data_IF_515136123367
#
_entry.id   IF_515136123367
#
_cell.length_a   1.000
_cell.length_b   1.000
_cell.length_c   1.000
_cell.angle_alpha   90.00
_cell.angle_beta   90.00
_cell.angle_gamma   90.00
#
_symmetry.space_group_name_H-M   'P 1'
#
loop_
_entity.id
_entity.type
_entity.pdbx_description
1 polymer ?
#
# COMPACT_ATOMS: atom_id res chain seq x y z
N UNK A 1 14.73 -8.60 13.65
CA UNK A 1 13.87 -7.05 13.16
C UNK A 1 12.43 -7.75 12.82
N UNK A 2 11.45 -6.49 13.30
CA UNK A 2 10.36 -6.52 13.13
C UNK A 2 10.05 -6.07 11.62
N UNK A 3 9.18 -6.57 10.66
CA UNK A 3 9.22 -6.00 9.19
C UNK A 3 7.68 -5.22 9.47
N UNK A 4 7.35 -4.23 9.11
CA UNK A 4 6.38 -3.18 9.00
C UNK A 4 6.27 -2.73 7.98
N UNK A 5 5.07 -3.54 7.04
CA UNK A 5 4.70 -3.20 5.99
C UNK A 5 4.18 -1.74 6.16
N UNK A 6 4.14 -0.67 5.67
CA UNK A 6 2.98 0.73 5.26
C UNK A 6 2.45 0.43 3.51
N UNK A 7 1.16 0.95 3.91
CA UNK A 7 0.77 0.47 2.69
C UNK A 7 -0.22 1.25 1.81
N UNK A 8 -0.27 2.51 1.05
CA UNK A 8 -0.95 3.68 0.50
C UNK A 8 -1.10 3.78 -0.58
N UNK A 9 -2.04 4.13 -0.94
CA UNK A 9 -3.13 4.28 -2.18
C UNK A 9 -2.72 5.70 -2.89
N UNK A 10 -2.83 6.81 -2.39
CA UNK A 10 -2.60 8.06 -2.39
C UNK A 10 -1.55 8.95 -2.36
N UNK A 11 -1.85 9.65 -3.01
CA UNK A 11 -0.80 11.24 -2.47
C UNK A 11 -1.01 11.46 -1.36
N UNK A 12 -2.08 11.85 -1.19
CA UNK A 12 -2.62 12.46 0.43
C UNK A 12 -2.52 11.48 1.30
N UNK A 13 -2.59 10.12 1.56
CA UNK A 13 -2.31 9.36 2.35
C UNK A 13 -0.86 9.30 2.61
N UNK A 14 -0.19 8.91 1.73
CA UNK A 14 1.22 9.22 2.11
C UNK A 14 1.71 10.28 2.42
N UNK A 15 1.33 11.80 2.21
CA UNK A 15 1.49 12.96 3.04
C UNK A 15 1.53 12.43 4.18
N UNK A 16 0.35 12.25 4.90
CA UNK A 16 -0.28 11.70 6.60
C UNK A 16 0.98 10.94 6.80
N UNK A 17 1.23 10.15 5.95
CA UNK A 17 1.74 8.66 6.60
C UNK A 17 3.93 8.68 6.83
N UNK A 18 4.04 10.10 5.96
CA UNK A 18 5.28 10.34 5.91
C UNK A 18 6.23 10.31 6.81
N UNK A 19 5.54 10.71 7.93
CA UNK A 19 6.18 11.03 9.67
C UNK A 19 6.43 9.64 9.88
N UNK A 20 5.39 9.04 10.07
CA UNK A 20 5.52 7.78 10.48
C UNK A 20 6.54 6.82 9.48
N UNK A 21 6.71 6.85 8.45
CA UNK A 21 7.37 6.01 7.33
C UNK A 21 8.86 6.17 8.38
N UNK A 22 8.76 7.50 8.30
CA UNK A 22 10.42 7.89 8.27
C UNK A 22 10.55 7.27 9.61
N UNK A 23 10.11 7.51 10.94
CA UNK A 23 10.20 7.05 12.04
C UNK A 23 10.87 5.29 11.90
N UNK A 24 9.75 4.34 11.48
CA UNK A 24 10.13 3.53 10.60
C UNK A 24 11.39 3.09 9.81
N UNK A 25 11.52 3.83 9.53
CA UNK A 25 12.83 3.53 8.59
C UNK A 25 14.11 3.75 9.29
N UNK A 26 13.99 4.68 10.40
CA UNK A 26 15.41 5.02 11.35
C UNK A 26 15.23 4.07 11.95
N UNK A 27 13.82 3.28 12.91
CA UNK A 27 14.20 2.41 13.94
C UNK A 27 15.15 1.44 13.87
N UNK A 28 15.87 1.21 14.55
CA UNK A 28 17.23 0.04 14.79
C UNK A 28 16.67 -1.14 14.61
N UNK A 29 15.29 -1.82 14.91
CA UNK A 29 14.77 -2.66 15.28
C UNK A 29 13.85 -3.10 14.40
N UNK A 30 13.12 -2.01 14.22
CA UNK A 30 12.28 -2.43 12.65
C UNK A 30 12.81 -2.40 11.31
N UNK A 31 12.64 -3.27 10.28
CA UNK A 31 12.51 -3.23 8.68
C UNK A 31 11.41 -2.76 7.73
N UNK A 32 11.86 -1.53 7.73
CA UNK A 32 10.08 -0.56 6.88
C UNK A 32 10.51 -1.54 5.25
N UNK A 33 9.09 -2.00 5.20
CA UNK A 33 8.40 -1.66 3.82
C UNK A 33 7.33 -1.51 2.88
N UNK A 34 7.48 -0.81 1.99
CA UNK A 34 6.62 -0.30 1.50
C UNK A 34 5.66 -0.60 0.27
N UNK A 35 4.60 -0.54 0.48
CA UNK A 35 3.73 -1.28 -0.74
C UNK A 35 2.69 0.08 -1.21
N UNK A 36 2.68 0.27 -2.94
CA UNK A 36 1.99 1.50 -2.97
C UNK A 36 1.49 0.61 -4.20
N UNK A 37 0.03 1.68 -4.14
CA UNK A 37 -1.03 0.59 -4.94
C UNK A 37 -2.30 1.98 -5.41
N UNK A 38 -3.16 1.41 -6.04
CA UNK A 38 -4.32 2.78 -6.47
C UNK A 38 -3.46 4.08 -7.03
N UNK A 39 -4.32 4.81 -6.81
CA UNK A 39 -3.56 6.34 -7.49
C UNK A 39 -2.38 6.48 -7.95
N UNK A 40 -1.06 6.13 -6.55
CA UNK A 40 0.09 6.13 -6.76
C UNK A 40 0.47 5.31 -8.06
N UNK A 41 -0.07 4.84 -8.54
CA UNK A 41 0.18 3.80 -10.14
C UNK A 41 -0.35 4.37 -11.20
N UNK A 42 -1.02 5.38 -11.00
CA UNK A 42 -2.12 6.13 -12.30
C UNK A 42 -1.15 7.11 -12.85
N UNK A 43 -0.97 7.16 -14.19
CA UNK A 43 -0.67 7.92 -15.11
C UNK A 43 -1.19 9.47 -15.32
N UNK A 44 -2.80 9.15 -14.99
CA UNK A 44 -3.80 10.55 -14.90
C UNK A 44 -3.67 11.06 -13.47
N UNK A 45 -3.18 10.12 -12.82
CA UNK A 45 -2.57 11.38 -11.21
C UNK A 45 -1.25 11.57 -10.68
N UNK A 46 -0.76 11.33 -11.96
CA UNK A 46 0.99 11.74 -12.56
C UNK A 46 1.78 10.73 -11.59
N UNK A 47 1.56 9.31 -11.55
CA UNK A 47 2.37 8.57 -10.92
C UNK A 47 3.24 9.25 -9.73
N UNK A 48 2.31 9.43 -8.76
CA UNK A 48 2.67 9.91 -7.28
C UNK A 48 3.94 8.99 -6.47
N UNK A 49 3.83 7.74 -7.02
CA UNK A 49 5.05 6.97 -6.24
C UNK A 49 6.38 7.43 -6.46
N UNK A 50 6.50 8.02 -7.70
CA UNK A 50 7.60 8.52 -7.62
C UNK A 50 7.71 9.79 -6.65
N UNK A 51 6.87 10.71 -6.02
CA UNK A 51 7.23 11.11 -4.81
C UNK A 51 7.81 10.75 -3.65
N UNK A 52 7.33 9.21 -3.76
CA UNK A 52 7.93 8.01 -2.21
C UNK A 52 9.33 8.43 -2.45
N UNK A 53 9.74 7.62 -3.90
CA UNK A 53 11.34 7.48 -4.57
C UNK A 53 12.23 8.67 -4.37
N UNK A 54 11.68 10.11 -5.01
CA UNK A 54 12.86 11.10 -4.12
C UNK A 54 12.65 11.67 -3.11
N UNK A 55 11.52 11.34 -2.13
CA UNK A 55 11.87 11.30 -0.60
C UNK A 55 12.73 10.49 -0.18
N UNK A 56 13.70 9.19 -1.45
CA UNK A 56 14.92 8.32 -0.56
C UNK A 56 14.10 7.11 -0.14
N UNK A 57 13.19 6.78 -0.51
CA UNK A 57 12.46 5.63 -0.08
C UNK A 57 12.66 4.61 -0.80
N UNK A 58 12.81 3.11 -0.78
CA UNK A 58 12.75 2.33 -1.89
C UNK A 58 11.49 1.15 -1.19
N UNK A 59 10.64 1.14 -3.23
CA UNK A 59 9.54 1.16 -2.49
C UNK A 59 9.49 -0.68 -2.97
N UNK A 60 8.72 -1.63 -2.11
CA UNK A 60 8.92 -2.82 -2.05
C UNK A 60 8.24 -3.63 -3.28
N UNK A 61 6.37 -2.95 -3.14
CA UNK A 61 5.98 -3.61 -3.66
C UNK A 61 5.40 -2.67 -4.21
N UNK A 62 4.86 -2.46 -5.78
CA UNK A 62 3.70 -1.91 -6.28
C UNK A 62 2.42 -2.91 -6.85
N UNK A 63 1.45 -2.73 -6.37
CA UNK A 63 0.13 -3.60 -6.92
C UNK A 63 -0.69 -2.99 -7.30
N UNK A 64 -0.75 -3.18 -8.82
CA UNK A 64 -2.00 -2.19 -9.78
C UNK A 64 -3.00 -2.81 -9.35
N UNK A 65 -3.89 -2.06 -9.65
CA UNK A 65 -5.50 -2.47 -9.23
C UNK A 65 -6.80 -1.77 -9.89
N UNK A 66 -5.90 -0.73 -10.41
CA UNK A 66 -7.00 0.28 -11.22
C UNK A 66 -7.37 -0.06 -12.41
N UNK A 67 -8.51 0.14 -13.01
CA UNK A 67 -9.34 -0.54 -13.84
C UNK A 67 -9.85 1.06 -14.94
N UNK A 68 -9.85 1.03 -15.90
CA UNK A 68 -10.32 2.53 -16.52
C UNK A 68 -11.88 2.89 -16.14
N UNK A 69 -12.54 1.94 -15.78
CA UNK A 69 -13.66 2.01 -15.57
C UNK A 69 -14.16 2.22 -14.11
N UNK A 70 -14.93 3.61 -13.51
CA UNK A 70 -15.44 4.17 -12.77
C UNK A 70 -16.96 3.91 -12.43
N UNK A 71 -17.35 2.95 -12.53
CA UNK A 71 -18.56 2.39 -12.74
C UNK A 71 -18.59 1.45 -11.37
N UNK A 72 -19.96 1.56 -10.41
CA UNK A 72 -19.75 0.96 -9.37
C UNK A 72 -19.25 -0.97 -9.66
N UNK A 73 -19.51 -1.49 -10.63
CA UNK A 73 -19.17 -2.95 -10.84
C UNK A 73 -16.93 -2.48 -11.20
N UNK A 74 -17.27 -1.38 -12.28
CA UNK A 74 -15.54 -1.32 -12.17
C UNK A 74 -14.55 -1.08 -10.97
N UNK A 75 -15.30 -0.62 -10.21
CA UNK A 75 -14.56 -0.01 -8.85
C UNK A 75 -14.73 -1.37 -8.09
N UNK A 76 -15.57 -2.15 -8.15
CA UNK A 76 -15.58 -3.23 -7.21
C UNK A 76 -14.41 -4.65 -7.86
N UNK A 77 -14.35 -4.42 -8.94
CA UNK A 77 -13.57 -5.11 -10.25
C UNK A 77 -12.10 -4.97 -9.10
N UNK A 78 -12.09 -3.54 -9.14
CA UNK A 78 -10.54 -3.03 -9.27
C UNK A 78 -10.25 -3.64 -7.62
N UNK A 79 -11.19 -3.27 -6.45
CA UNK A 79 -10.84 -4.34 -4.98
C UNK A 79 -10.55 -5.48 -5.35
N UNK A 80 -10.93 -6.19 -6.65
CA UNK A 80 -10.49 -7.80 -6.45
C UNK A 80 -9.18 -8.00 -6.84
N UNK A 81 -8.71 -7.23 -7.97
CA UNK A 81 -7.44 -6.40 -8.44
C UNK A 81 -6.25 -6.71 -7.03
N UNK A 82 -6.76 -5.81 -6.43
CA UNK A 82 -6.35 -5.34 -5.07
C UNK A 82 -5.65 -6.23 -3.95
N UNK A 83 -7.23 -7.12 -4.08
CA UNK A 83 -6.75 -8.44 -3.28
C UNK A 83 -5.72 -9.48 -3.75
N UNK A 84 -6.08 -9.55 -4.95
CA UNK A 84 -5.27 -10.65 -5.71
C UNK A 84 -4.01 -10.21 -5.39
N UNK A 85 -3.39 -8.97 -6.13
CA UNK A 85 -2.06 -8.55 -5.57
C UNK A 85 -1.34 -8.08 -4.39
N UNK A 86 -2.30 -7.73 -3.37
CA UNK A 86 -2.06 -7.68 -2.28
C UNK A 86 -1.71 -9.03 -1.35
N UNK A 87 -2.35 -10.03 -1.98
CA UNK A 87 -2.02 -11.50 -1.25
C UNK A 87 -0.47 -12.04 -2.13
N UNK A 88 -0.39 -11.78 -2.94
CA UNK A 88 1.09 -12.08 -3.55
C UNK A 88 2.21 -11.00 -3.15
N UNK A 89 2.16 -9.45 -2.61
CA UNK A 89 3.00 -8.74 -2.01
C UNK A 89 3.39 -9.01 -0.14
N UNK A 90 2.24 -9.49 0.10
CA UNK A 90 2.20 -10.05 1.57
C UNK A 90 2.69 -11.51 2.09
N UNK A 91 2.65 -12.61 0.81
CA UNK A 91 3.23 -14.12 0.86
C UNK A 91 4.76 -13.18 0.53
N UNK A 92 5.10 -12.80 -0.32
CA UNK A 92 6.81 -12.12 -0.57
C UNK A 92 7.37 -11.48 0.22
N UNK A 93 6.59 -10.10 0.45
CA UNK A 93 7.62 -9.59 1.95
C UNK A 93 7.06 -10.31 3.31
N UNK A 94 5.99 -10.89 3.65
CA UNK A 94 6.07 -11.56 4.96
C UNK A 94 6.15 -10.26 5.86
N UNK A 95 5.49 -9.35 6.14
CA UNK A 95 5.45 -8.19 7.27
C UNK A 95 4.88 -8.75 8.25
N UNK A 96 5.04 -8.16 9.53
CA UNK A 96 5.20 -8.62 10.95
C UNK A 96 3.48 -8.21 11.50
N UNK A 97 3.83 -7.18 10.29
CA UNK A 97 2.33 -5.64 10.41
C UNK A 97 2.58 -4.86 9.72
N UNK A 98 0.83 -4.80 9.16
CA UNK A 98 0.66 -3.06 8.22
C UNK A 98 0.55 -2.52 9.07
N UNK A 99 0.67 -0.98 8.61
CA UNK A 99 0.43 0.07 8.75
C UNK A 99 -0.26 0.60 7.60
N UNK A 100 -2.00 1.08 7.79
CA UNK A 100 -3.05 1.95 6.87
C UNK A 100 -3.47 2.87 7.48
N UNK A 101 -3.93 3.87 6.27
CA UNK A 101 -4.45 4.94 6.60
C UNK A 101 -5.71 5.50 5.84
N UNK A 102 -6.77 5.52 6.23
CA UNK A 102 -7.85 6.45 5.23
C UNK A 102 -9.29 5.56 5.18
N UNK A 103 -9.55 6.04 4.73
CA UNK A 103 -10.89 5.64 4.02
C UNK A 103 -11.70 5.41 2.42
N UNK A 104 -10.87 5.12 1.50
CA UNK A 104 -10.71 5.03 0.54
C UNK A 104 -11.17 3.60 0.52
N UNK A 105 -11.83 3.38 -1.03
CA UNK A 105 -12.74 1.64 -1.10
C UNK A 105 -10.70 0.74 -1.06
N UNK A 106 -9.72 0.73 -1.53
CA UNK A 106 -8.84 0.22 -1.54
C UNK A 106 -8.31 -0.23 -0.08
N UNK A 107 -8.63 0.58 0.63
CA UNK A 107 -8.04 0.15 2.41
C UNK A 107 -8.99 -1.46 2.41
N UNK A 108 -10.86 -1.73 1.89
CA UNK A 108 -11.06 -2.76 2.08
C UNK A 108 -10.52 -3.92 1.66
N UNK A 109 -10.01 -3.80 0.38
CA UNK A 109 -9.02 -6.00 -0.23
C UNK A 109 -7.79 -5.47 0.98
N UNK A 110 -7.31 -4.51 0.87
CA UNK A 110 -5.98 -4.81 2.44
C UNK A 110 -6.19 -5.02 3.18
N UNK A 111 -7.30 -4.86 3.67
CA UNK A 111 -7.24 -4.95 5.28
C UNK A 111 -8.28 -6.49 5.51
N UNK A 112 -8.89 -6.15 4.41
CA UNK A 112 -9.47 -7.92 4.45
C UNK A 112 -8.32 -9.11 3.98
N UNK A 113 -7.46 -9.19 3.23
CA UNK A 113 -6.06 -9.57 2.86
C UNK A 113 -5.43 -10.28 4.31
N UNK A 114 -5.06 -8.82 4.77
CA UNK A 114 -4.04 -8.90 5.69
C UNK A 114 -5.09 -9.48 6.94
N UNK A 115 -6.47 -9.39 7.00
CA UNK A 115 -7.05 -10.17 8.05
C UNK A 115 -7.39 -11.94 8.10
N UNK A 116 -7.31 -12.30 6.36
CA UNK A 116 -7.33 -13.70 5.95
C UNK A 116 -5.75 -14.02 6.48
N UNK A 117 -5.05 -13.16 5.97
CA UNK A 117 -3.52 -13.96 6.40
C UNK A 117 -2.91 -13.71 7.44
N UNK A 118 -3.67 -13.59 8.68
CA UNK A 118 -3.37 -13.39 9.61
C UNK A 118 -1.97 -12.23 10.37
N UNK A 119 -2.04 -11.11 9.20
CA UNK A 119 -0.93 -10.10 9.64
C UNK A 119 -1.84 -9.25 10.38
N UNK A 120 -0.99 -8.89 11.72
CA UNK A 120 -2.13 -7.95 11.95
C UNK A 120 -1.64 -5.93 11.56
N UNK A 121 -2.82 -5.64 12.04
CA UNK A 121 -3.06 -4.14 11.38
C UNK A 121 -3.16 -3.09 12.06
#
# INVERSE_FOLDING_TARGET
>A
MKKIAVVTGARSEYGLLRWVIDEIHHATELQLQLIVTGGHLSPEQGLTYRCIEEDGYDIDAKVDMLLSSDCASGIAKSMGMCSIGMSDAFLHLQPDMIVVLGDRYELLPIVGTALVMRIPI
#
